data_IF_862237668405
#
_entry.id   IF_862237668405
#
_cell.length_a   1.000
_cell.length_b   1.000
_cell.length_c   1.000
_cell.angle_alpha   90.00
_cell.angle_beta   90.00
_cell.angle_gamma   90.00
#
_symmetry.space_group_name_H-M   'P 1'
#
loop_
_entity.id
_entity.type
_entity.pdbx_description
1 polymer ?
#
# COMPACT_ATOMS: atom_id res chain seq x y z
N UNK A 1 12.31 63.30 -5.47
CA UNK A 1 11.64 61.88 -6.02
C UNK A 1 10.67 61.81 -7.40
N UNK A 2 11.71 61.83 -8.62
CA UNK A 2 11.04 62.46 -9.45
C UNK A 2 9.60 60.88 -9.40
N UNK A 3 8.32 61.25 -9.61
CA UNK A 3 7.78 60.63 -10.11
C UNK A 3 7.32 60.15 -11.24
N UNK A 4 7.88 58.92 -11.50
CA UNK A 4 8.04 58.93 -12.84
C UNK A 4 6.64 58.56 -13.67
N UNK A 5 6.70 59.20 -14.53
CA UNK A 5 5.31 59.79 -15.39
C UNK A 5 4.49 58.29 -15.70
N UNK A 6 3.22 58.73 -15.28
CA UNK A 6 2.16 57.60 -15.60
C UNK A 6 2.07 57.26 -16.61
N UNK A 7 2.81 56.23 -17.33
CA UNK A 7 2.44 55.35 -18.13
C UNK A 7 1.22 55.09 -18.58
N UNK A 8 0.51 55.58 -19.79
CA UNK A 8 -0.92 55.82 -19.91
C UNK A 8 -1.17 54.33 -20.63
N UNK A 9 -0.59 53.21 -20.86
CA UNK A 9 -0.50 52.27 -21.22
C UNK A 9 -0.58 50.99 -19.82
N UNK A 10 -0.24 51.49 -18.58
CA UNK A 10 0.16 50.75 -17.59
C UNK A 10 -1.15 49.91 -17.47
N UNK A 11 -2.20 51.03 -17.04
CA UNK A 11 -3.52 50.26 -16.46
C UNK A 11 -3.80 49.36 -17.26
N UNK A 12 -3.65 49.20 -18.66
CA UNK A 12 -4.12 47.96 -19.72
C UNK A 12 -3.11 46.68 -19.00
N UNK A 13 -1.95 46.99 -18.55
CA UNK A 13 -0.63 45.62 -18.87
C UNK A 13 -1.65 45.46 -17.25
N UNK A 14 -2.08 46.50 -15.99
CA UNK A 14 -2.23 45.93 -15.00
C UNK A 14 -3.53 45.18 -14.86
N UNK A 15 -4.52 45.63 -15.84
CA UNK A 15 -5.84 44.61 -15.85
C UNK A 15 -5.42 43.39 -16.79
N UNK A 16 -4.73 42.90 -18.06
CA UNK A 16 -3.72 41.91 -18.31
C UNK A 16 -3.56 41.05 -17.46
N UNK A 17 -2.67 41.39 -16.48
CA UNK A 17 -2.35 41.03 -15.37
C UNK A 17 -2.97 40.42 -13.97
N UNK A 18 -4.23 41.19 -14.01
CA UNK A 18 -5.09 40.65 -13.20
C UNK A 18 -6.17 39.88 -13.75
N UNK A 19 -6.31 39.36 -15.11
CA UNK A 19 -7.06 38.70 -16.04
C UNK A 19 -6.48 37.32 -15.93
N UNK A 20 -4.91 37.64 -16.32
CA UNK A 20 -4.07 36.56 -15.96
C UNK A 20 -4.25 35.64 -14.52
N UNK A 21 -4.16 36.33 -13.88
CA UNK A 21 -3.78 35.97 -12.30
C UNK A 21 -5.51 35.32 -11.93
N UNK A 22 -6.54 35.80 -11.99
CA UNK A 22 -8.03 35.24 -12.26
C UNK A 22 -8.15 33.87 -12.87
N UNK A 23 -7.85 33.85 -14.23
CA UNK A 23 -7.85 32.40 -14.73
C UNK A 23 -6.33 31.15 -14.29
N UNK A 24 -5.65 31.19 -14.09
CA UNK A 24 -5.17 30.98 -13.47
C UNK A 24 -5.22 30.53 -11.61
N UNK A 25 -5.93 31.37 -11.04
CA UNK A 25 -6.41 31.35 -10.04
C UNK A 25 -7.83 29.99 -10.01
N UNK A 26 -8.88 29.72 -11.05
CA UNK A 26 -9.65 29.25 -11.46
C UNK A 26 -9.33 27.82 -11.78
N UNK A 27 -8.23 28.11 -12.83
CA UNK A 27 -7.81 26.71 -13.24
C UNK A 27 -6.40 26.04 -12.32
N UNK A 28 -6.10 26.78 -11.74
CA UNK A 28 -4.99 26.14 -10.59
C UNK A 28 -5.13 24.90 -9.72
N UNK A 29 -6.19 24.76 -9.20
CA UNK A 29 -6.90 23.89 -8.43
C UNK A 29 -7.55 22.91 -9.59
N UNK A 30 -7.00 22.84 -10.08
CA UNK A 30 -7.57 21.79 -11.89
C UNK A 30 -6.41 21.07 -11.76
N UNK A 31 -5.50 22.18 -12.09
CA UNK A 31 -4.12 21.16 -12.59
C UNK A 31 -3.33 21.05 -11.14
N UNK A 32 -3.86 21.51 -10.15
CA UNK A 32 -3.13 20.17 -8.44
C UNK A 32 -3.82 19.48 -8.39
N UNK A 33 -5.15 19.37 -9.30
CA UNK A 33 -5.79 17.76 -8.57
C UNK A 33 -5.09 16.80 -9.49
N UNK A 34 -4.91 17.01 -10.87
CA UNK A 34 -4.60 16.20 -12.16
C UNK A 34 -2.88 16.10 -11.54
N UNK A 35 -2.19 16.89 -10.98
CA UNK A 35 -0.57 16.05 -10.49
C UNK A 35 -0.67 15.75 -9.58
N UNK A 36 -1.67 15.99 -8.19
CA UNK A 36 -1.72 14.53 -7.30
C UNK A 36 -2.41 12.80 -8.00
N UNK A 37 -2.81 13.23 -8.44
CA UNK A 37 -4.11 11.94 -9.64
C UNK A 37 -2.45 11.36 -9.96
N UNK A 38 -1.79 11.60 -10.34
CA UNK A 38 -0.98 11.43 -11.50
C UNK A 38 0.30 10.86 -10.42
N UNK A 39 0.44 11.46 -9.47
CA UNK A 39 1.21 11.15 -7.95
C UNK A 39 0.81 9.87 -7.52
N UNK A 40 -0.41 9.90 -7.22
CA UNK A 40 -1.77 8.29 -6.62
C UNK A 40 -1.08 7.56 -7.85
N UNK A 41 -1.41 7.39 -9.35
CA UNK A 41 -1.13 6.34 -9.98
C UNK A 41 0.16 5.69 -9.82
N UNK A 42 1.37 6.81 -10.41
CA UNK A 42 2.77 6.44 -10.01
C UNK A 42 2.79 5.69 -8.56
N UNK A 43 2.37 5.66 -7.46
CA UNK A 43 2.56 5.18 -6.10
C UNK A 43 1.75 3.50 -6.70
N UNK A 44 0.39 3.72 -6.98
CA UNK A 44 -0.07 2.72 -7.13
C UNK A 44 0.55 1.82 -7.81
N UNK A 45 1.25 1.92 -9.11
CA UNK A 45 1.91 1.48 -10.18
C UNK A 45 3.05 0.82 -9.51
N UNK A 46 3.94 1.55 -8.28
CA UNK A 46 4.74 0.94 -7.71
C UNK A 46 4.61 0.04 -6.46
N UNK A 47 3.25 -0.07 -5.81
CA UNK A 47 2.61 -0.54 -5.05
C UNK A 47 2.02 -2.41 -5.69
N UNK A 48 1.65 -2.00 -7.14
CA UNK A 48 1.48 -3.17 -8.15
C UNK A 48 2.28 -4.27 -8.11
N UNK A 49 3.81 -3.36 -8.38
CA UNK A 49 4.85 -4.09 -9.04
C UNK A 49 5.91 -4.40 -7.61
N UNK A 50 5.83 -4.05 -6.57
CA UNK A 50 5.91 -4.65 -5.34
C UNK A 50 5.27 -5.79 -4.56
N UNK A 51 3.87 -5.78 -5.30
CA UNK A 51 3.03 -7.01 -4.60
C UNK A 51 3.33 -8.11 -5.70
N UNK A 52 3.53 -7.87 -7.02
CA UNK A 52 3.89 -9.08 -7.41
C UNK A 52 5.49 -10.01 -7.57
N UNK A 53 6.36 -8.53 -7.33
CA UNK A 53 7.88 -9.30 -7.25
C UNK A 53 7.49 -9.87 -5.62
N UNK A 54 6.86 -9.67 -4.49
CA UNK A 54 6.67 -10.18 -3.87
C UNK A 54 6.37 -11.92 -3.73
N UNK A 55 5.11 -11.51 -4.19
CA UNK A 55 4.61 -12.94 -4.82
C UNK A 55 5.65 -14.07 -4.99
N UNK A 56 6.14 -13.75 -6.12
CA UNK A 56 6.88 -14.12 -6.85
C UNK A 56 8.27 -14.89 -6.12
N UNK A 57 8.53 -13.70 -5.20
CA UNK A 57 9.46 -14.44 -4.51
C UNK A 57 9.29 -15.56 -3.11
N UNK A 58 8.02 -15.30 -3.08
CA UNK A 58 7.50 -15.87 -1.69
C UNK A 58 7.13 -17.46 -2.46
N UNK A 59 6.76 -17.77 -3.82
CA UNK A 59 6.70 -19.06 -4.98
C UNK A 59 8.05 -19.26 -5.35
N UNK A 60 9.34 -18.64 -5.31
CA UNK A 60 9.97 -19.16 -5.59
C UNK A 60 11.04 -19.78 -4.45
N UNK A 61 10.81 -19.29 -2.94
CA UNK A 61 11.68 -19.61 -1.59
C UNK A 61 10.60 -20.72 -1.20
N UNK A 62 9.27 -20.68 -1.47
CA UNK A 62 8.40 -21.95 -1.03
C UNK A 62 8.38 -23.26 -1.55
N UNK A 63 8.45 -22.86 -3.36
CA UNK A 63 8.83 -24.12 -4.23
C UNK A 63 10.04 -25.09 -3.94
N UNK A 64 10.78 -24.99 -3.04
CA UNK A 64 11.87 -25.27 -2.51
C UNK A 64 11.50 -26.33 -1.52
N UNK A 65 10.80 -26.71 -1.09
CA UNK A 65 10.28 -27.55 0.37
C UNK A 65 9.41 -28.24 -0.14
N UNK A 66 9.30 -28.62 -1.31
CA UNK A 66 8.68 -30.03 -1.60
C UNK A 66 7.35 -30.36 -2.66
N UNK A 67 6.62 -28.76 -2.62
CA UNK A 67 5.25 -28.75 -3.76
C UNK A 67 5.86 -28.39 -4.77
N UNK A 68 4.96 -28.69 -5.85
CA UNK A 68 5.03 -27.66 -7.25
C UNK A 68 5.07 -26.66 -7.24
N UNK A 69 5.49 -26.11 -8.24
CA UNK A 69 4.70 -24.05 -8.31
C UNK A 69 4.07 -24.30 -8.61
N UNK A 70 3.50 -24.99 -9.21
CA UNK A 70 1.87 -24.81 -9.57
C UNK A 70 0.89 -24.35 -8.14
N UNK A 71 1.25 -25.60 -7.14
CA UNK A 71 0.53 -26.18 -6.23
C UNK A 71 0.78 -25.14 -4.80
N UNK A 72 2.29 -24.65 -4.75
CA UNK A 72 2.72 -23.35 -3.99
C UNK A 72 2.32 -22.30 -4.54
N UNK A 73 2.03 -21.78 -5.90
CA UNK A 73 1.09 -20.50 -6.59
C UNK A 73 -0.31 -20.29 -5.91
N UNK A 74 -0.81 -21.54 -6.21
CA UNK A 74 -2.02 -21.59 -5.24
C UNK A 74 -2.58 -21.72 -4.67
N UNK A 75 -1.94 -21.75 -3.24
CA UNK A 75 -2.11 -22.12 -1.85
C UNK A 75 -1.23 -20.80 -1.03
N UNK A 76 -0.56 -19.98 -1.75
CA UNK A 76 -0.48 -18.66 -1.72
C UNK A 76 -1.36 -17.54 -1.82
N UNK A 77 -1.96 -17.76 -3.09
CA UNK A 77 -3.11 -16.85 -3.62
C UNK A 77 -4.28 -16.87 -2.76
N UNK A 78 -4.36 -18.41 -2.52
CA UNK A 78 -5.40 -18.22 -1.49
C UNK A 78 -4.95 -18.25 0.35
N UNK A 79 -3.92 -17.98 0.77
CA UNK A 79 -3.30 -16.87 1.71
C UNK A 79 -3.28 -15.79 1.73
N UNK A 80 -3.04 -14.86 0.77
CA UNK A 80 -3.05 -13.89 0.40
C UNK A 80 -4.59 -13.42 0.32
N UNK A 81 -5.69 -13.94 0.40
CA UNK A 81 -7.20 -13.58 0.65
C UNK A 81 -7.18 -13.83 2.50
N UNK A 82 -6.80 -14.35 3.20
CA UNK A 82 -6.41 -14.33 4.41
C UNK A 82 -6.31 -13.06 5.34
N UNK A 83 -7.31 -12.42 6.14
CA UNK A 83 -7.56 -11.43 6.98
C UNK A 83 -7.92 -11.53 7.95
N UNK A 84 -7.27 -11.59 9.40
CA UNK A 84 -7.94 -11.42 10.48
C UNK A 84 -8.92 -10.07 11.28
N UNK A 85 -9.90 -10.45 11.53
CA UNK A 85 -10.90 -9.25 12.19
C UNK A 85 -10.69 -9.12 13.49
N UNK A 86 -10.05 -8.09 13.77
CA UNK A 86 -10.12 -7.53 15.36
C UNK A 86 -11.46 -7.73 16.03
N UNK A 87 -11.15 -6.77 17.60
CA UNK A 87 -12.39 -7.11 18.16
C UNK A 87 -12.81 -5.36 18.14
N UNK A 88 -13.86 -5.63 18.49
CA UNK A 88 -14.49 -4.15 18.96
C UNK A 88 -14.22 -3.56 19.90
N UNK A 89 -14.13 -2.58 20.27
CA UNK A 89 -13.72 -1.87 21.17
C UNK A 89 -14.57 -1.47 22.39
N UNK A 90 -15.63 -1.73 21.74
CA UNK A 90 -17.18 -1.47 23.00
C UNK A 90 -17.22 -2.23 24.17
N UNK A 91 -16.44 -3.27 24.17
CA UNK A 91 -16.31 -4.10 25.67
C UNK A 91 -15.39 -3.77 26.36
N UNK A 92 -15.09 -3.00 27.24
CA UNK A 92 -13.61 -2.80 27.95
C UNK A 92 -13.33 -4.01 28.88
N UNK A 93 -14.21 -4.99 29.35
CA UNK A 93 -13.95 -5.75 29.96
C UNK A 93 -13.80 -7.29 29.23
N UNK A 94 -12.50 -7.38 28.89
CA UNK A 94 -11.90 -8.98 28.24
C UNK A 94 -11.59 -8.57 27.10
N UNK A 95 -11.61 -7.49 26.46
CA UNK A 95 -11.31 -7.34 24.90
C UNK A 95 -9.37 -7.76 25.12
N UNK A 96 -8.39 -7.48 25.84
CA UNK A 96 -7.09 -7.72 25.85
C UNK A 96 -7.45 -9.32 25.82
N UNK A 97 -8.27 -9.94 26.63
CA UNK A 97 -8.14 -11.48 26.10
C UNK A 97 -8.25 -11.92 25.22
N UNK A 98 -9.27 -11.35 24.94
CA UNK A 98 -10.01 -11.65 23.10
C UNK A 98 -8.70 -11.45 21.99
N UNK A 99 -8.39 -10.21 22.44
CA UNK A 99 -6.87 -9.84 21.49
C UNK A 99 -6.11 -11.10 21.57
N UNK A 100 -5.39 -11.01 22.86
CA UNK A 100 -4.44 -12.26 23.10
C UNK A 100 -5.11 -13.36 22.26
N UNK A 101 -5.96 -13.63 22.60
CA UNK A 101 -6.67 -15.40 22.17
C UNK A 101 -6.57 -15.10 20.46
N UNK A 102 -7.04 -14.24 19.89
CA UNK A 102 -6.85 -13.88 18.36
C UNK A 102 -5.31 -13.77 17.86
N UNK A 103 -4.69 -13.35 18.18
CA UNK A 103 -2.98 -13.17 18.29
C UNK A 103 -2.64 -14.63 18.13
N UNK A 104 -3.00 -15.16 19.31
CA UNK A 104 -2.58 -16.65 19.15
C UNK A 104 -3.13 -17.47 18.01
N UNK A 105 -4.39 -17.37 17.94
CA UNK A 105 -4.57 -18.25 16.42
C UNK A 105 -4.76 -17.83 15.28
N UNK A 106 -4.06 -16.34 15.23
CA UNK A 106 -3.48 -15.92 13.59
C UNK A 106 -2.40 -17.01 13.61
N UNK A 107 -1.27 -16.82 15.03
CA UNK A 107 0.13 -17.06 14.80
C UNK A 107 -0.40 -18.92 14.35
N UNK A 108 -1.06 -19.65 15.32
CA UNK A 108 -1.23 -20.89 14.83
C UNK A 108 -2.11 -21.63 13.27
N UNK A 109 -2.85 -20.45 12.77
CA UNK A 109 -2.79 -20.12 11.28
C UNK A 109 -1.67 -20.40 10.56
N UNK A 110 -0.89 -19.92 11.11
CA UNK A 110 0.41 -19.41 9.83
C UNK A 110 1.29 -20.56 10.31
N UNK A 111 1.83 -21.30 11.30
CA UNK A 111 2.39 -22.23 10.73
C UNK A 111 1.68 -23.84 10.88
N UNK A 112 0.20 -23.27 10.55
CA UNK A 112 -0.38 -24.30 10.17
C UNK A 112 -0.39 -24.61 8.46
N UNK A 113 -0.26 -23.42 7.54
CA UNK A 113 0.02 -22.77 6.73
C UNK A 113 1.52 -23.09 6.31
N UNK A 114 2.13 -23.16 6.76
CA UNK A 114 3.80 -23.25 6.44
C UNK A 114 3.94 -24.79 6.44
N UNK A 115 3.24 -25.12 7.09
CA UNK A 115 3.43 -27.07 7.46
C UNK A 115 2.57 -27.83 6.37
N UNK A 116 1.71 -27.00 5.66
CA UNK A 116 0.63 -27.36 4.75
C UNK A 116 1.23 -26.85 3.29
N UNK A 117 2.36 -26.02 3.12
CA UNK A 117 2.95 -25.65 1.73
C UNK A 117 4.08 -26.07 1.50
N UNK A 118 4.86 -26.47 2.74
CA UNK A 118 6.34 -26.86 2.76
C UNK A 118 6.77 -27.71 3.74
N UNK A 119 6.24 -28.99 3.28
CA UNK A 119 6.23 -30.11 4.22
C UNK A 119 7.91 -30.50 4.36
N UNK A 120 8.92 -30.19 3.57
CA UNK A 120 9.96 -31.08 3.07
C UNK A 120 10.94 -29.77 4.18
N UNK A 121 10.46 -28.38 4.86
CA UNK A 121 11.47 -27.76 5.38
C UNK A 121 11.77 -28.02 6.77
N UNK A 122 13.08 -27.72 7.15
CA UNK A 122 13.01 -27.41 8.99
C UNK A 122 12.84 -26.55 9.81
N UNK A 123 12.72 -27.05 11.01
CA UNK A 123 12.21 -26.40 11.62
C UNK A 123 12.46 -25.01 11.45
N UNK A 124 13.91 -24.83 11.79
CA UNK A 124 14.39 -23.27 11.65
C UNK A 124 14.51 -22.04 10.34
N UNK A 125 14.02 -23.21 9.36
CA UNK A 125 13.72 -22.66 8.01
C UNK A 125 11.99 -22.44 8.20
N UNK A 126 11.01 -23.12 8.47
CA UNK A 126 10.12 -23.05 9.33
C UNK A 126 9.47 -21.67 9.87
N UNK A 127 10.55 -21.17 10.71
CA UNK A 127 10.17 -19.97 10.99
C UNK A 127 10.55 -18.46 10.08
N UNK A 128 11.66 -18.74 9.00
CA UNK A 128 11.45 -18.10 8.11
C UNK A 128 11.35 -18.16 7.35
N UNK A 129 9.96 -18.87 6.72
CA UNK A 129 9.02 -18.90 6.06
C UNK A 129 7.92 -18.00 6.32
N UNK A 130 7.21 -18.57 7.96
CA UNK A 130 6.47 -17.93 8.18
C UNK A 130 6.53 -16.21 8.50
N UNK A 131 7.50 -16.16 8.47
CA UNK A 131 8.12 -14.68 8.47
C UNK A 131 8.27 -13.66 6.94
N UNK A 132 8.41 -14.83 6.04
CA UNK A 132 7.97 -14.42 5.14
C UNK A 132 6.59 -13.76 4.60
N UNK A 133 5.47 -14.25 5.40
CA UNK A 133 4.26 -14.39 5.34
C UNK A 133 3.76 -13.09 5.63
N UNK A 134 4.56 -12.68 6.51
CA UNK A 134 4.08 -12.05 7.43
C UNK A 134 4.40 -10.51 7.13
#
# INVERSE_FOLDING_TARGET
MQLGEANEFGWIFNLAFFAFIMIFSLYGAKFQMWQWLKQIETGLHEFKRMFIEARQTSIDTFKEFGKSEEEVAKDLDRWMDYFTIMPVDLDPAGILKRLDHLLDERRDRFVEFVAEVAPDSVDSMNQNLENTLE
#
